data_IF_874260367729
#
_entry.id   IF_874260367729
#
_cell.length_a   1.000
_cell.length_b   1.000
_cell.length_c   1.000
_cell.angle_alpha   90.00
_cell.angle_beta   90.00
_cell.angle_gamma   90.00
#
_symmetry.space_group_name_H-M   'P 1'
#
loop_
_entity.id
_entity.type
_entity.pdbx_description
1 polymer ?
#
# COMPACT_ATOMS: atom_id res chain seq x y z
N UNK A 1 14.38 12.99 7.65
CA UNK A 1 12.67 12.49 6.91
C UNK A 1 13.15 11.41 6.33
N UNK A 2 13.36 10.12 6.35
CA UNK A 2 13.84 8.12 6.61
C UNK A 2 12.43 8.06 5.41
N UNK A 3 12.90 7.69 4.43
CA UNK A 3 11.87 7.16 3.53
C UNK A 3 11.85 5.57 3.75
N UNK A 4 12.28 5.05 4.75
CA UNK A 4 12.13 3.66 5.26
C UNK A 4 10.46 3.41 5.84
N UNK A 5 10.09 4.13 6.58
CA UNK A 5 8.41 4.37 7.14
C UNK A 5 8.06 4.14 6.65
N UNK A 6 7.42 4.82 5.36
CA UNK A 6 6.53 4.78 4.40
C UNK A 6 6.17 3.43 4.09
N UNK A 7 7.03 2.57 3.80
CA UNK A 7 7.11 1.22 2.99
C UNK A 7 6.36 0.01 3.60
N UNK A 8 7.16 0.12 5.07
CA UNK A 8 6.29 -1.24 5.81
C UNK A 8 5.03 -0.71 6.65
N UNK A 9 4.57 0.66 6.40
CA UNK A 9 3.45 1.18 6.73
C UNK A 9 2.56 0.22 6.27
N UNK A 10 2.76 0.78 4.88
CA UNK A 10 1.60 0.36 3.82
C UNK A 10 1.24 -1.02 3.68
N UNK A 11 2.65 -1.77 4.17
CA UNK A 11 2.64 -3.22 3.95
C UNK A 11 1.86 -3.69 4.81
N UNK A 12 1.86 -3.35 6.22
CA UNK A 12 1.29 -3.79 7.75
C UNK A 12 -0.32 -2.92 7.35
N UNK A 13 -0.12 -1.99 7.20
CA UNK A 13 -1.76 -1.97 6.72
C UNK A 13 -2.35 -2.64 5.58
N UNK A 14 -2.11 -2.78 4.43
CA UNK A 14 -2.36 -4.13 3.15
C UNK A 14 -2.87 -5.33 3.86
N UNK A 15 -2.18 -5.79 4.60
CA UNK A 15 -1.94 -7.16 5.87
C UNK A 15 -3.03 -7.12 6.79
N UNK A 16 -3.30 -5.88 7.50
CA UNK A 16 -4.23 -5.88 8.72
C UNK A 16 -5.82 -5.44 8.40
N UNK A 17 -5.88 -5.13 6.69
CA UNK A 17 -7.65 -4.98 6.40
C UNK A 17 -7.52 -3.28 6.46
N UNK A 18 -7.04 -2.40 7.20
CA UNK A 18 -6.77 -1.38 7.37
C UNK A 18 -6.76 -0.37 6.64
N UNK A 19 -7.99 -0.27 5.36
CA UNK A 19 -8.35 0.32 4.17
C UNK A 19 -7.99 1.93 4.52
N UNK A 20 -8.80 2.46 5.60
CA UNK A 20 -8.09 3.63 6.08
C UNK A 20 -6.72 4.55 6.38
N UNK A 21 -5.97 3.80 6.79
CA UNK A 21 -4.54 3.84 6.83
C UNK A 21 -3.59 3.82 5.41
N UNK A 22 -4.76 2.35 4.99
CA UNK A 22 -3.78 2.62 3.02
C UNK A 22 -4.57 3.88 2.76
N UNK A 23 -5.64 4.45 3.04
CA UNK A 23 -5.79 6.12 1.97
C UNK A 23 -4.87 7.33 2.37
N UNK A 24 -4.89 7.32 3.55
CA UNK A 24 -3.92 8.24 4.36
C UNK A 24 -2.32 8.04 4.04
N UNK A 25 -1.86 6.80 3.51
CA UNK A 25 -0.44 6.61 3.06
C UNK A 25 -0.34 7.24 1.84
N UNK A 26 -1.40 6.34 1.18
CA UNK A 26 -1.63 6.89 -0.48
C UNK A 26 -1.81 8.58 -0.71
N UNK A 27 -2.23 9.26 0.27
CA UNK A 27 -2.62 10.81 0.14
C UNK A 27 -1.42 11.20 0.63
N UNK A 28 -0.26 10.98 1.30
CA UNK A 28 1.34 11.30 1.79
C UNK A 28 2.16 10.43 0.63
N UNK A 29 1.78 10.35 -0.69
CA UNK A 29 2.41 9.86 -1.74
C UNK A 29 3.55 8.75 -1.11
N UNK A 30 2.58 7.71 -0.52
CA UNK A 30 3.35 6.50 -0.39
C UNK A 30 3.74 5.62 -1.45
N UNK A 31 4.87 5.05 -1.47
CA UNK A 31 5.03 4.22 -2.93
C UNK A 31 4.06 2.98 -2.91
N UNK A 32 3.46 2.88 -3.59
CA UNK A 32 2.66 1.77 -3.61
C UNK A 32 2.97 0.14 -4.38
N UNK A 33 4.40 0.63 -5.54
CA UNK A 33 5.02 -0.77 -5.98
C UNK A 33 6.53 -0.64 -4.98
N UNK A 34 6.39 -0.49 -3.92
CA UNK A 34 7.71 -0.47 -2.72
C UNK A 34 7.69 -1.97 -2.80
N UNK A 35 8.68 -2.25 -2.79
CA UNK A 35 9.14 -4.43 -2.31
C UNK A 35 9.43 -4.49 -1.00
N UNK A 36 8.72 -5.12 0.30
CA UNK A 36 9.07 -5.65 1.46
C UNK A 36 10.31 -6.94 1.79
N UNK A 37 10.72 -6.63 2.64
CA UNK A 37 11.79 -8.06 2.52
C UNK A 37 11.80 -9.23 2.00
N UNK A 38 10.62 -9.60 1.70
CA UNK A 38 10.17 -10.63 1.11
C UNK A 38 9.99 -10.26 -0.35
N UNK A 39 10.28 -9.08 -1.05
CA UNK A 39 10.47 -8.91 -2.38
C UNK A 39 9.12 -8.78 -2.58
N UNK A 40 7.78 -8.87 -1.85
CA UNK A 40 6.56 -8.96 -2.47
C UNK A 40 6.20 -7.38 -2.24
N UNK A 41 4.69 -6.80 -2.88
CA UNK A 41 4.39 -5.24 -3.03
C UNK A 41 3.28 -5.84 -1.99
N UNK A 42 2.46 -4.39 -1.33
CA UNK A 42 1.56 -4.04 -0.52
C UNK A 42 0.56 -5.01 -1.30
N UNK A 43 -0.01 -4.32 -2.71
CA UNK A 43 -0.61 -5.32 -3.21
C UNK A 43 -0.93 -6.45 -3.55
N UNK A 44 0.45 -7.68 -3.35
CA UNK A 44 0.45 -8.80 -3.44
C UNK A 44 0.04 -9.75 -2.24
N UNK A 45 0.17 -8.83 -0.50
CA UNK A 45 -0.29 -8.68 0.94
C UNK A 45 -1.39 -8.72 0.69
N UNK A 46 -2.44 -7.89 -0.10
CA UNK A 46 -3.85 -7.21 0.02
C UNK A 46 -4.29 -8.38 -0.47
N UNK A 47 -3.94 -9.29 -1.66
CA UNK A 47 -4.00 -10.28 -2.37
C UNK A 47 -4.53 -11.63 -1.38
N UNK A 48 -2.99 -11.86 -1.31
CA UNK A 48 -2.81 -13.05 -0.28
C UNK A 48 -4.32 -12.92 1.17
N UNK A 49 -4.44 -12.03 1.66
CA UNK A 49 -5.30 -11.97 2.84
C UNK A 49 -6.85 -11.63 2.22
N UNK A 50 -6.87 -11.84 1.19
CA UNK A 50 -8.14 -11.76 0.65
C UNK A 50 -9.08 -9.87 0.38
N UNK A 51 -8.28 -8.79 1.00
CA UNK A 51 -8.50 -8.02 0.88
C UNK A 51 -9.12 -6.68 0.29
N UNK A 52 -9.95 -7.31 -0.40
CA UNK A 52 -10.73 -6.48 -1.75
C UNK A 52 -11.52 -5.20 -1.34
N UNK A 53 -11.05 -4.32 -0.42
CA UNK A 53 -11.47 -3.15 -0.23
C UNK A 53 -9.87 -2.51 -0.48
N UNK A 54 -8.95 -3.33 0.13
CA UNK A 54 -7.14 -2.35 -0.29
C UNK A 54 -6.99 -2.86 -1.34
N UNK A 55 -7.06 -3.87 -1.98
CA UNK A 55 -6.81 -4.08 -3.27
C UNK A 55 -7.49 -2.65 -4.27
N UNK A 56 -8.67 -2.10 -4.49
CA UNK A 56 -9.47 -1.27 -5.13
C UNK A 56 -8.86 -0.71 -4.73
N UNK A 57 -8.43 0.09 -3.58
CA UNK A 57 -7.89 1.28 -2.70
C UNK A 57 -6.57 1.27 -3.59
N UNK A 58 -5.77 0.25 -3.55
CA UNK A 58 -4.32 0.67 -4.07
C UNK A 58 -4.10 0.98 -5.79
N UNK A 59 -5.05 -0.46 -6.27
CA UNK A 59 -5.21 0.15 -7.38
C UNK A 59 -5.62 1.42 -7.88
N UNK A 60 -6.72 2.31 -7.62
CA UNK A 60 -7.30 3.51 -7.72
C UNK A 60 -6.23 4.38 -7.15
N UNK A 61 -5.34 4.18 -6.16
CA UNK A 61 -3.72 5.43 -6.04
C UNK A 61 -2.70 5.36 -6.74
N UNK A 62 -2.84 4.14 -7.78
CA UNK A 62 -1.58 4.10 -8.50
C UNK A 62 -1.59 4.82 -10.04
N UNK A 63 -3.02 5.23 -10.13
CA UNK A 63 -3.24 5.91 -11.60
C UNK A 63 -2.92 7.44 -11.70
N UNK A 64 -2.50 8.48 -9.86
CA UNK A 64 -2.55 9.71 -9.84
C UNK A 64 -1.09 9.73 -10.51
N UNK A 65 -0.25 8.89 -10.46
CA UNK A 65 0.75 9.40 -11.58
C UNK A 65 1.02 10.08 -12.24
N UNK A 66 0.00 10.83 -13.48
CA UNK A 66 -0.02 11.26 -14.50
C UNK A 66 -0.41 13.27 -14.22
N UNK A 67 0.23 13.58 -13.83
CA UNK A 67 0.20 15.50 -13.92
C UNK A 67 1.76 16.14 -13.86
#
# INVERSE_FOLDING_TARGET
MCVCVCVAALHAASLSGHVSTVRLLLERGAIVDSLDVMKHTPLFRACEMGHRHIILTLIKGTQQRCG
#
